data_IF_951741730137
#
_entry.id   IF_951741730137
#
_cell.length_a   1.000
_cell.length_b   1.000
_cell.length_c   1.000
_cell.angle_alpha   90.00
_cell.angle_beta   90.00
_cell.angle_gamma   90.00
#
_symmetry.space_group_name_H-M   'P 1'
#
loop_
_entity.id
_entity.type
_entity.pdbx_description
1 polymer ?
2 non-polymer ?
3 water ?
#
# COMPACT_ATOMS: atom_id res chain seq x y z
N UNK A 1 7.10 -22.63 23.18
CA UNK A 1 5.64 -22.57 23.06
C UNK A 1 5.18 -21.64 21.92
N UNK A 2 5.63 -20.39 21.97
CA UNK A 2 5.34 -19.40 20.94
C UNK A 2 6.55 -19.13 20.06
N UNK A 3 6.34 -18.69 18.83
CA UNK A 3 7.48 -18.25 18.00
C UNK A 3 8.24 -17.11 18.67
N UNK A 4 9.56 -17.14 18.52
CA UNK A 4 10.38 -16.02 18.95
C UNK A 4 10.03 -14.73 18.19
N UNK A 5 9.79 -14.83 16.88
CA UNK A 5 9.52 -13.66 16.06
C UNK A 5 8.26 -13.86 15.23
N UNK A 6 7.53 -12.77 14.99
CA UNK A 6 6.41 -12.76 14.04
C UNK A 6 6.47 -11.46 13.22
N UNK A 7 6.11 -11.56 11.94
CA UNK A 7 6.02 -10.39 11.06
C UNK A 7 4.88 -10.66 10.08
N UNK A 8 3.67 -10.17 10.40
CA UNK A 8 2.53 -10.48 9.54
C UNK A 8 2.66 -9.87 8.15
N UNK A 9 3.54 -8.88 7.98
CA UNK A 9 3.79 -8.37 6.63
C UNK A 9 4.29 -9.48 5.74
N UNK A 10 5.18 -10.33 6.27
CA UNK A 10 5.78 -11.41 5.47
C UNK A 10 4.76 -12.39 4.95
N UNK A 11 3.56 -12.44 5.52
CA UNK A 11 2.49 -13.29 5.03
C UNK A 11 1.47 -12.53 4.17
N UNK A 12 1.79 -11.32 3.72
CA UNK A 12 0.89 -10.57 2.85
C UNK A 12 -0.40 -10.13 3.48
N UNK A 13 -0.41 -9.91 4.80
CA UNK A 13 -1.63 -9.58 5.53
C UNK A 13 -1.70 -8.09 5.94
N UNK A 14 -0.76 -7.25 5.49
CA UNK A 14 -0.67 -5.86 5.93
C UNK A 14 -0.66 -4.95 4.72
N UNK A 15 -1.57 -3.99 4.69
CA UNK A 15 -1.65 -2.99 3.64
C UNK A 15 -0.61 -1.91 3.85
N UNK A 16 -0.41 -1.11 2.80
CA UNK A 16 0.51 0.03 2.86
C UNK A 16 0.24 0.92 4.06
N UNK A 17 1.31 1.48 4.61
CA UNK A 17 1.16 2.52 5.63
C UNK A 17 0.33 3.67 5.07
N UNK A 18 -0.57 4.20 5.89
CA UNK A 18 -1.42 5.32 5.52
C UNK A 18 -0.97 6.60 6.21
N UNK A 19 -1.53 7.73 5.75
CA UNK A 19 -1.20 9.07 6.24
C UNK A 19 -2.47 9.70 6.82
N UNK A 20 -2.54 9.80 8.14
CA UNK A 20 -3.72 10.33 8.79
C UNK A 20 -3.82 11.86 8.74
N UNK A 21 -2.69 12.56 8.59
CA UNK A 21 -2.78 14.01 8.48
C UNK A 21 -3.26 14.70 9.77
N UNK A 22 -3.99 15.79 9.57
CA UNK A 22 -4.48 16.58 10.71
C UNK A 22 -5.73 16.01 11.33
N UNK A 23 -6.24 14.88 10.84
CA UNK A 23 -7.41 14.23 11.40
C UNK A 23 -6.97 13.15 12.38
N UNK A 24 -7.47 13.22 13.61
CA UNK A 24 -7.18 12.25 14.65
C UNK A 24 -7.96 10.95 14.50
N UNK A 25 -7.69 10.26 13.41
CA UNK A 25 -8.35 9.02 13.04
C UNK A 25 -7.51 7.78 13.29
N UNK A 26 -6.41 7.88 14.05
CA UNK A 26 -5.56 6.72 14.26
C UNK A 26 -6.37 5.53 14.79
N UNK A 27 -7.38 5.81 15.61
CA UNK A 27 -8.29 4.75 16.07
C UNK A 27 -8.96 4.01 14.90
N UNK A 28 -9.33 4.76 13.84
CA UNK A 28 -9.96 4.12 12.68
C UNK A 28 -8.95 3.29 11.89
N UNK A 29 -7.73 3.80 11.76
CA UNK A 29 -6.69 3.09 11.03
C UNK A 29 -6.25 1.82 11.78
N UNK A 30 -6.08 1.94 13.09
CA UNK A 30 -5.85 0.75 13.91
C UNK A 30 -6.89 -0.32 13.61
N UNK A 31 -8.18 0.09 13.56
CA UNK A 31 -9.27 -0.85 13.40
C UNK A 31 -9.30 -1.51 12.03
N UNK A 32 -9.25 -0.72 10.95
CA UNK A 32 -9.28 -1.35 9.62
C UNK A 32 -8.08 -2.28 9.42
N UNK A 33 -6.88 -1.86 9.83
CA UNK A 33 -5.71 -2.70 9.66
C UNK A 33 -5.88 -4.08 10.29
N UNK A 34 -6.40 -4.14 11.51
CA UNK A 34 -6.63 -5.44 12.13
C UNK A 34 -7.60 -6.28 11.30
N UNK A 35 -8.68 -5.68 10.80
CA UNK A 35 -9.68 -6.41 10.04
C UNK A 35 -9.18 -6.79 8.66
N UNK A 36 -8.36 -5.93 8.05
CA UNK A 36 -7.72 -6.27 6.78
C UNK A 36 -6.98 -7.59 6.88
N UNK A 37 -6.23 -7.77 7.97
CA UNK A 37 -5.47 -9.01 8.13
C UNK A 37 -6.40 -10.21 8.23
N UNK A 38 -7.53 -10.07 8.93
CA UNK A 38 -8.47 -11.17 9.00
C UNK A 38 -9.10 -11.45 7.65
N UNK A 39 -9.37 -10.38 6.87
CA UNK A 39 -9.93 -10.56 5.54
C UNK A 39 -8.98 -11.35 4.65
N UNK A 40 -7.70 -10.97 4.68
CA UNK A 40 -6.70 -11.63 3.83
C UNK A 40 -6.56 -13.10 4.19
N UNK A 41 -6.54 -13.41 5.48
CA UNK A 41 -6.53 -14.81 5.88
C UNK A 41 -7.78 -15.52 5.36
N UNK A 42 -8.95 -14.88 5.49
CA UNK A 42 -10.22 -15.51 5.10
C UNK A 42 -10.37 -15.65 3.59
N UNK A 43 -10.10 -14.60 2.83
CA UNK A 43 -10.40 -14.60 1.40
C UNK A 43 -9.19 -14.75 0.51
N UNK A 44 -7.98 -14.54 1.04
CA UNK A 44 -6.81 -14.58 0.19
C UNK A 44 -6.54 -13.30 -0.55
N UNK A 45 -7.36 -12.27 -0.34
CA UNK A 45 -7.23 -11.00 -1.02
C UNK A 45 -6.86 -9.93 -0.01
N UNK A 46 -5.85 -9.11 -0.34
CA UNK A 46 -5.42 -7.99 0.50
C UNK A 46 -6.12 -6.73 -0.01
N UNK A 47 -7.05 -6.19 0.76
CA UNK A 47 -7.75 -4.97 0.36
C UNK A 47 -7.83 -3.99 1.53
N UNK A 48 -7.34 -2.78 1.32
CA UNK A 48 -7.48 -1.73 2.32
C UNK A 48 -8.96 -1.44 2.57
N UNK A 49 -9.32 -1.35 3.83
CA UNK A 49 -10.67 -1.04 4.24
C UNK A 49 -10.76 0.45 4.60
N UNK A 50 -11.97 0.99 4.53
CA UNK A 50 -12.19 2.45 4.58
C UNK A 50 -12.16 2.99 6.01
N UNK A 51 -11.03 3.59 6.38
CA UNK A 51 -10.96 4.34 7.63
C UNK A 51 -11.92 5.52 7.63
N UNK A 52 -12.12 6.15 6.47
CA UNK A 52 -13.08 7.25 6.38
C UNK A 52 -14.48 6.80 6.75
N UNK A 53 -14.85 5.59 6.32
CA UNK A 53 -16.14 5.00 6.64
C UNK A 53 -16.35 4.99 8.15
N UNK A 54 -15.31 4.64 8.90
CA UNK A 54 -15.43 4.64 10.35
C UNK A 54 -15.56 6.06 10.89
N UNK A 55 -14.73 6.98 10.40
CA UNK A 55 -14.77 8.36 10.87
C UNK A 55 -16.16 8.96 10.69
N UNK A 56 -16.78 8.73 9.52
CA UNK A 56 -18.06 9.33 9.18
C UNK A 56 -19.27 8.61 9.79
N UNK A 57 -19.22 7.29 10.00
CA UNK A 57 -20.42 6.54 10.33
C UNK A 57 -20.44 5.90 11.72
N UNK A 58 -19.28 5.50 12.25
CA UNK A 58 -19.18 5.00 13.62
C UNK A 58 -18.97 6.19 14.56
N UNK A 59 -20.05 6.91 14.81
CA UNK A 59 -19.92 8.18 15.53
C UNK A 59 -20.50 8.10 16.93
N UNK A 60 -21.52 8.93 17.20
CA UNK A 60 -21.94 9.21 18.58
C UNK A 60 -22.48 7.96 19.28
N UNK A 61 -23.30 7.17 18.58
CA UNK A 61 -23.82 5.92 19.11
C UNK A 61 -22.71 5.02 19.66
N UNK A 62 -21.51 5.12 19.10
CA UNK A 62 -20.37 4.30 19.46
C UNK A 62 -19.35 5.05 20.31
N UNK A 63 -19.73 6.22 20.82
CA UNK A 63 -18.83 7.06 21.58
C UNK A 63 -17.65 7.64 20.82
N UNK A 64 -17.69 7.66 19.50
CA UNK A 64 -16.60 8.21 18.70
C UNK A 64 -16.92 9.61 18.21
N UNK A 65 -15.87 10.37 17.90
CA UNK A 65 -16.01 11.73 17.40
C UNK A 65 -15.12 11.96 16.18
N UNK A 66 -15.06 10.99 15.26
CA UNK A 66 -14.33 11.14 14.02
C UNK A 66 -12.90 11.63 14.19
N UNK A 67 -12.61 12.82 13.62
CA UNK A 67 -11.27 13.38 13.70
C UNK A 67 -10.88 13.82 15.09
N UNK A 68 -11.81 13.76 16.05
CA UNK A 68 -11.51 14.12 17.43
C UNK A 68 -11.29 12.88 18.32
N UNK A 69 -11.20 11.70 17.74
CA UNK A 69 -10.83 10.49 18.45
C UNK A 69 -11.95 9.47 18.50
N UNK A 70 -11.57 8.25 18.89
CA UNK A 70 -12.53 7.17 18.92
C UNK A 70 -11.90 5.93 19.52
N UNK A 71 -12.68 4.87 19.58
CA UNK A 71 -12.23 3.58 20.07
C UNK A 71 -12.27 2.56 18.94
N UNK A 72 -11.32 1.62 18.97
CA UNK A 72 -11.32 0.54 17.99
C UNK A 72 -12.45 -0.46 18.26
N UNK A 73 -12.73 -0.72 19.54
CA UNK A 73 -13.73 -1.75 19.86
C UNK A 73 -15.11 -1.35 19.35
N UNK A 74 -15.48 -0.09 19.52
CA UNK A 74 -16.78 0.35 19.03
C UNK A 74 -16.76 0.59 17.54
N UNK A 75 -15.57 0.84 16.96
CA UNK A 75 -15.44 0.78 15.51
C UNK A 75 -15.80 -0.61 14.98
N UNK A 76 -15.31 -1.66 15.65
CA UNK A 76 -15.68 -3.03 15.27
C UNK A 76 -17.17 -3.29 15.45
N UNK A 77 -17.74 -2.82 16.57
CA UNK A 77 -19.17 -2.97 16.80
C UNK A 77 -19.98 -2.34 15.68
N UNK A 78 -19.61 -1.11 15.27
CA UNK A 78 -20.26 -0.48 14.13
C UNK A 78 -20.26 -1.42 12.94
N UNK A 79 -19.11 -2.04 12.66
CA UNK A 79 -19.02 -2.91 11.49
C UNK A 79 -19.97 -4.08 11.65
N UNK A 80 -20.04 -4.64 12.87
CA UNK A 80 -21.00 -5.71 13.13
C UNK A 80 -22.43 -5.21 12.90
N UNK A 81 -22.80 -4.10 13.55
CA UNK A 81 -24.17 -3.61 13.40
C UNK A 81 -24.47 -3.29 11.94
N UNK A 82 -23.54 -2.62 11.26
CA UNK A 82 -23.77 -2.15 9.90
C UNK A 82 -23.84 -3.28 8.90
N UNK A 83 -23.41 -4.48 9.30
CA UNK A 83 -23.28 -5.64 8.43
C UNK A 83 -22.29 -5.39 7.30
N UNK A 84 -21.35 -4.46 7.52
CA UNK A 84 -20.34 -4.20 6.52
C UNK A 84 -19.47 -2.98 6.75
N UNK A 85 -18.31 -2.99 6.09
CA UNK A 85 -17.46 -1.82 5.93
C UNK A 85 -17.00 -1.80 4.47
N UNK A 86 -16.90 -0.61 3.90
CA UNK A 86 -16.53 -0.45 2.50
C UNK A 86 -15.02 -0.60 2.32
N UNK A 87 -14.64 -0.93 1.09
CA UNK A 87 -13.23 -0.81 0.72
C UNK A 87 -12.79 0.64 0.85
N UNK A 88 -11.52 0.83 1.20
CA UNK A 88 -10.92 2.15 1.17
C UNK A 88 -10.98 2.78 -0.24
N UNK A 89 -10.81 1.98 -1.30
CA UNK A 89 -10.86 2.51 -2.66
C UNK A 89 -12.23 3.11 -3.00
N UNK A 90 -13.31 2.49 -2.54
CA UNK A 90 -14.65 3.01 -2.80
C UNK A 90 -15.00 4.18 -1.89
N UNK A 91 -14.32 4.32 -0.77
CA UNK A 91 -14.66 5.32 0.25
C UNK A 91 -13.35 5.88 0.81
N UNK A 92 -12.59 6.60 -0.02
CA UNK A 92 -11.21 6.97 0.36
C UNK A 92 -11.15 7.97 1.49
N UNK A 93 -9.95 8.07 2.06
CA UNK A 93 -9.69 8.86 3.26
C UNK A 93 -9.46 10.33 2.91
N UNK A 94 -10.20 11.21 3.59
CA UNK A 94 -10.14 12.65 3.29
C UNK A 94 -9.60 13.48 4.45
N UNK A 95 -9.25 12.84 5.58
CA UNK A 95 -8.67 13.53 6.72
C UNK A 95 -9.53 14.69 7.19
N UNK A 96 -10.86 14.50 7.20
CA UNK A 96 -11.77 15.41 7.86
C UNK A 96 -13.08 14.67 8.12
N UNK A 97 -13.93 15.27 8.96
CA UNK A 97 -15.25 14.70 9.27
C UNK A 97 -16.23 14.95 8.12
N UNK A 98 -16.94 13.89 7.70
CA UNK A 98 -17.93 13.98 6.64
C UNK A 98 -19.22 13.26 7.03
N UNK A 99 -20.27 13.50 6.24
CA UNK A 99 -21.51 12.75 6.41
C UNK A 99 -21.26 11.28 6.13
N UNK A 100 -22.02 10.42 6.79
CA UNK A 100 -21.91 8.98 6.53
C UNK A 100 -22.30 8.69 5.09
N UNK A 101 -21.39 8.10 4.34
CA UNK A 101 -21.60 7.79 2.93
C UNK A 101 -21.45 6.31 2.65
N UNK A 102 -21.69 5.48 3.66
CA UNK A 102 -21.61 4.03 3.47
C UNK A 102 -22.55 3.57 2.36
N UNK A 103 -22.07 2.65 1.54
CA UNK A 103 -22.87 2.04 0.49
C UNK A 103 -22.58 0.53 0.45
N UNK A 104 -23.59 -0.27 0.77
CA UNK A 104 -23.44 -1.73 0.79
C UNK A 104 -22.99 -2.31 -0.55
N UNK A 105 -23.17 -1.58 -1.66
CA UNK A 105 -22.69 -2.05 -2.96
C UNK A 105 -21.18 -2.29 -2.94
N UNK A 106 -20.43 -1.51 -2.16
CA UNK A 106 -18.98 -1.59 -2.13
C UNK A 106 -18.46 -2.18 -0.82
N UNK A 107 -19.27 -3.03 -0.20
CA UNK A 107 -18.84 -3.73 1.01
C UNK A 107 -17.64 -4.62 0.68
N UNK A 108 -16.56 -4.48 1.45
CA UNK A 108 -15.37 -5.29 1.26
C UNK A 108 -15.06 -6.19 2.44
N UNK A 109 -15.70 -5.95 3.58
CA UNK A 109 -15.52 -6.84 4.71
C UNK A 109 -16.75 -6.81 5.56
N UNK A 110 -16.83 -7.80 6.44
CA UNK A 110 -17.79 -7.90 7.52
C UNK A 110 -17.00 -8.09 8.80
N UNK A 111 -17.70 -8.09 9.92
CA UNK A 111 -17.08 -8.44 11.19
C UNK A 111 -18.06 -9.27 12.01
N UNK A 112 -17.61 -10.44 12.44
CA UNK A 112 -18.45 -11.34 13.22
C UNK A 112 -18.35 -11.07 14.72
N UNK A 113 -17.19 -10.60 15.20
CA UNK A 113 -16.94 -10.43 16.62
C UNK A 113 -15.64 -9.67 16.80
N UNK A 114 -15.38 -9.23 18.02
CA UNK A 114 -14.07 -8.73 18.42
C UNK A 114 -13.80 -9.21 19.83
N UNK A 115 -12.52 -9.18 20.21
CA UNK A 115 -12.11 -9.65 21.52
C UNK A 115 -11.12 -8.64 22.09
N UNK A 116 -11.26 -8.32 23.38
CA UNK A 116 -10.35 -7.43 24.07
C UNK A 116 -9.44 -8.25 24.99
N UNK A 117 -8.22 -7.78 25.14
CA UNK A 117 -7.27 -8.45 25.99
C UNK A 117 -7.15 -7.74 27.34
N UNK A 118 -6.71 -8.45 28.37
CA UNK A 118 -6.57 -7.81 29.69
C UNK A 118 -5.40 -6.82 29.76
N UNK A 119 -5.62 -5.75 30.54
CA UNK A 119 -4.72 -4.60 30.60
C UNK A 119 -3.34 -5.04 31.06
N UNK A 120 -2.31 -4.74 30.26
CA UNK A 120 -0.93 -4.89 30.69
C UNK A 120 -0.33 -6.28 30.57
N UNK A 121 -1.05 -7.27 30.02
CA UNK A 121 -0.49 -8.62 29.88
C UNK A 121 0.19 -8.75 28.52
N UNK A 122 1.48 -8.43 28.49
CA UNK A 122 2.25 -8.49 27.25
C UNK A 122 2.49 -9.93 26.80
N UNK A 123 2.40 -10.91 27.71
CA UNK A 123 2.40 -12.32 27.31
C UNK A 123 1.12 -12.71 26.58
N UNK A 124 -0.03 -12.24 27.10
CA UNK A 124 -1.32 -12.51 26.47
C UNK A 124 -1.39 -11.83 25.10
N UNK A 125 -0.83 -10.63 25.00
CA UNK A 125 -0.77 -9.94 23.72
C UNK A 125 0.14 -10.67 22.74
N UNK A 126 1.33 -11.08 23.20
CA UNK A 126 2.23 -11.84 22.35
C UNK A 126 1.55 -13.08 21.74
N UNK A 127 0.80 -13.80 22.56
CA UNK A 127 0.08 -14.98 22.07
C UNK A 127 -0.96 -14.61 21.02
N UNK A 128 -1.72 -13.54 21.28
CA UNK A 128 -2.74 -13.11 20.32
C UNK A 128 -2.13 -12.69 18.99
N UNK A 129 -1.01 -11.95 19.02
CA UNK A 129 -0.36 -11.56 17.76
C UNK A 129 0.09 -12.79 17.00
N UNK A 130 0.62 -13.77 17.71
CA UNK A 130 1.08 -15.02 17.08
C UNK A 130 -0.07 -15.84 16.55
N UNK A 131 -1.12 -16.03 17.36
CA UNK A 131 -2.15 -17.02 17.08
C UNK A 131 -3.40 -16.45 16.42
N UNK A 132 -3.61 -15.13 16.46
CA UNK A 132 -4.82 -14.55 15.87
C UNK A 132 -4.54 -13.66 14.69
N UNK A 133 -3.51 -12.84 14.78
CA UNK A 133 -3.13 -11.91 13.74
C UNK A 133 -2.76 -10.59 14.36
N UNK A 134 -2.56 -9.56 13.53
CA UNK A 134 -2.28 -8.21 14.04
C UNK A 134 -3.37 -7.73 15.00
N UNK A 135 -2.94 -7.09 16.08
CA UNK A 135 -3.81 -6.63 17.16
C UNK A 135 -3.86 -5.12 17.20
N UNK A 136 -5.07 -4.58 17.27
CA UNK A 136 -5.27 -3.15 17.50
C UNK A 136 -4.91 -2.81 18.94
N UNK A 137 -4.10 -1.77 19.13
CA UNK A 137 -3.75 -1.32 20.48
C UNK A 137 -3.67 0.19 20.47
N UNK A 138 -3.72 0.77 21.66
CA UNK A 138 -3.41 2.17 21.84
C UNK A 138 -2.01 2.29 22.43
N UNK A 139 -1.35 3.41 22.14
CA UNK A 139 -0.10 3.75 22.80
C UNK A 139 -0.12 5.21 23.24
N UNK A 140 0.75 5.51 24.21
CA UNK A 140 1.07 6.88 24.61
C UNK A 140 2.04 7.45 23.58
N UNK A 141 1.55 8.30 22.68
CA UNK A 141 2.39 8.94 21.70
C UNK A 141 2.68 10.39 22.05
N UNK A 142 2.36 10.83 23.26
CA UNK A 142 2.46 12.24 23.59
C UNK A 142 3.84 12.53 24.16
N UNK A 143 4.83 12.41 23.27
CA UNK A 143 6.24 12.64 23.58
C UNK A 143 6.96 13.05 22.30
N UNK A 144 7.78 14.11 22.35
CA UNK A 144 8.56 14.50 21.16
C UNK A 144 9.41 13.38 20.57
N UNK A 145 9.97 12.51 21.42
CA UNK A 145 10.75 11.37 20.96
C UNK A 145 9.94 10.46 20.03
N UNK A 146 8.63 10.37 20.25
CA UNK A 146 7.79 9.56 19.36
C UNK A 146 7.76 10.19 17.99
N UNK A 147 7.37 11.46 17.91
CA UNK A 147 7.31 12.17 16.63
C UNK A 147 8.64 12.13 15.89
N UNK A 148 9.75 12.11 16.62
CA UNK A 148 11.09 12.15 16.06
C UNK A 148 11.70 10.76 15.82
N UNK A 149 11.01 9.68 16.20
CA UNK A 149 11.59 8.35 16.09
C UNK A 149 11.97 8.03 14.64
N UNK A 150 13.18 7.49 14.46
CA UNK A 150 13.69 7.15 13.13
C UNK A 150 13.98 5.66 12.96
N UNK A 151 14.58 5.01 13.95
CA UNK A 151 14.94 3.61 13.82
C UNK A 151 15.29 3.08 15.20
N UNK A 152 15.41 1.77 15.28
CA UNK A 152 15.75 1.13 16.52
C UNK A 152 14.54 0.72 17.33
N UNK A 153 14.82 0.33 18.56
CA UNK A 153 13.82 -0.10 19.52
C UNK A 153 13.49 1.11 20.39
N UNK A 154 12.26 1.61 20.27
CA UNK A 154 11.86 2.83 20.95
C UNK A 154 11.67 2.60 22.43
N UNK A 155 12.33 3.43 23.23
CA UNK A 155 12.12 3.43 24.66
C UNK A 155 12.10 4.87 25.14
N UNK A 156 11.02 5.23 25.80
CA UNK A 156 10.77 6.58 26.28
C UNK A 156 10.57 6.47 27.79
N UNK A 157 11.53 6.89 28.60
CA UNK A 157 11.38 6.76 30.06
C UNK A 157 10.12 7.43 30.60
N UNK A 158 9.71 8.57 30.04
CA UNK A 158 8.59 9.30 30.61
C UNK A 158 7.24 8.85 30.06
N UNK A 159 7.22 7.74 29.31
CA UNK A 159 5.99 7.19 28.77
C UNK A 159 5.10 6.66 29.89
N UNK A 160 3.80 6.74 29.67
CA UNK A 160 2.83 6.24 30.64
C UNK A 160 2.02 5.11 30.01
N UNK A 161 1.21 4.44 30.83
CA UNK A 161 0.36 3.37 30.34
C UNK A 161 -0.99 3.87 29.86
N UNK A 162 -1.26 5.16 30.02
CA UNK A 162 -2.47 5.74 29.44
C UNK A 162 -2.27 5.86 27.95
N UNK A 163 -3.28 5.53 27.17
CA UNK A 163 -3.13 5.49 25.72
C UNK A 163 -3.88 6.63 25.10
N UNK A 164 -3.37 7.10 23.96
CA UNK A 164 -4.00 8.23 23.29
C UNK A 164 -3.79 8.18 21.78
N UNK A 165 -3.18 7.13 21.23
CA UNK A 165 -2.92 7.03 19.80
C UNK A 165 -3.18 5.61 19.37
N UNK A 166 -4.06 5.40 18.38
CA UNK A 166 -4.34 4.04 17.91
C UNK A 166 -3.28 3.58 16.95
N UNK A 167 -2.80 2.33 17.14
CA UNK A 167 -1.81 1.69 16.25
C UNK A 167 -2.16 0.22 16.07
N UNK A 168 -1.40 -0.47 15.23
CA UNK A 168 -1.61 -1.88 14.89
C UNK A 168 -0.33 -2.66 15.16
N UNK A 169 -0.39 -3.67 16.02
CA UNK A 169 0.77 -4.53 16.24
C UNK A 169 0.72 -5.65 15.22
N UNK A 170 1.62 -5.60 14.23
CA UNK A 170 1.73 -6.66 13.23
C UNK A 170 2.84 -7.64 13.57
N UNK A 171 3.51 -7.46 14.70
CA UNK A 171 4.54 -8.43 15.02
C UNK A 171 5.25 -8.11 16.32
N UNK A 172 6.34 -8.84 16.52
CA UNK A 172 7.24 -8.68 17.65
C UNK A 172 8.53 -9.39 17.28
N UNK A 173 9.57 -9.14 18.08
CA UNK A 173 10.83 -9.82 17.87
C UNK A 173 11.85 -9.41 18.90
N UNK A 174 13.11 -9.64 18.56
CA UNK A 174 14.23 -9.31 19.42
C UNK A 174 15.34 -8.78 18.53
N UNK A 175 15.81 -7.57 18.81
CA UNK A 175 16.94 -6.99 18.09
C UNK A 175 18.12 -6.78 19.04
N UNK A 176 19.08 -7.70 18.99
CA UNK A 176 20.36 -7.58 19.70
C UNK A 176 20.16 -7.28 21.19
N UNK A 177 19.34 -8.09 21.83
CA UNK A 177 19.05 -7.97 23.25
C UNK A 177 17.86 -7.10 23.59
N UNK A 178 17.36 -6.32 22.63
CA UNK A 178 16.16 -5.52 22.81
C UNK A 178 14.93 -6.23 22.20
N UNK A 179 14.04 -6.73 23.05
CA UNK A 179 12.77 -7.26 22.57
C UNK A 179 11.88 -6.08 22.21
N UNK A 180 11.21 -6.18 21.06
CA UNK A 180 10.37 -5.10 20.57
C UNK A 180 9.01 -5.62 20.12
N UNK A 181 8.05 -4.70 20.06
CA UNK A 181 6.82 -4.87 19.31
C UNK A 181 6.94 -4.18 17.95
N UNK A 182 6.46 -4.84 16.91
CA UNK A 182 6.46 -4.28 15.56
C UNK A 182 5.13 -3.56 15.36
N UNK A 183 5.15 -2.24 15.22
CA UNK A 183 3.93 -1.44 15.27
C UNK A 183 3.75 -0.67 13.97
N UNK A 184 2.62 -0.90 13.32
CA UNK A 184 2.21 -0.14 12.14
C UNK A 184 1.53 1.15 12.61
N UNK A 185 2.12 2.29 12.26
CA UNK A 185 1.55 3.58 12.55
C UNK A 185 0.80 4.09 11.32
N UNK A 186 0.19 5.26 11.47
CA UNK A 186 -0.59 5.88 10.41
C UNK A 186 -0.11 7.31 10.18
N UNK A 187 1.22 7.51 10.11
CA UNK A 187 1.80 8.81 9.77
C UNK A 187 2.58 8.80 8.46
N UNK A 188 2.21 7.94 7.53
CA UNK A 188 2.87 7.83 6.24
C UNK A 188 4.22 7.09 6.31
N UNK A 189 4.84 7.01 5.14
CA UNK A 189 6.04 6.19 4.99
C UNK A 189 7.28 6.87 5.54
N UNK A 190 7.29 8.19 5.67
CA UNK A 190 8.49 8.89 6.06
C UNK A 190 8.75 8.82 7.55
N UNK A 191 7.73 8.43 8.32
CA UNK A 191 7.88 8.25 9.76
C UNK A 191 8.59 6.95 10.09
N UNK A 192 9.47 7.02 11.08
CA UNK A 192 10.10 5.85 11.65
C UNK A 192 10.75 4.96 10.62
N UNK A 193 10.49 3.65 10.73
CA UNK A 193 11.07 2.67 9.82
C UNK A 193 10.05 2.37 8.74
N UNK A 194 10.05 3.22 7.71
CA UNK A 194 9.18 3.09 6.55
C UNK A 194 7.70 3.06 6.98
N UNK A 195 7.38 3.86 7.99
CA UNK A 195 6.04 3.95 8.54
C UNK A 195 5.78 3.09 9.75
N UNK A 196 6.75 2.27 10.14
CA UNK A 196 6.63 1.41 11.31
C UNK A 196 7.53 1.95 12.42
N UNK A 197 7.18 1.57 13.65
CA UNK A 197 7.98 1.86 14.83
C UNK A 197 8.10 0.57 15.62
N UNK A 198 9.33 0.21 16.00
CA UNK A 198 9.57 -0.94 16.86
C UNK A 198 9.66 -0.47 18.32
N UNK A 199 8.74 -0.95 19.15
CA UNK A 199 8.57 -0.42 20.49
C UNK A 199 8.96 -1.44 21.53
N UNK A 200 9.60 -0.96 22.59
CA UNK A 200 10.10 -1.82 23.66
C UNK A 200 9.02 -2.79 24.17
N UNK A 201 9.40 -4.07 24.27
CA UNK A 201 8.52 -5.13 24.73
C UNK A 201 9.02 -5.72 26.05
N UNK A 202 8.08 -6.12 26.90
CA UNK A 202 8.41 -6.66 28.22
C UNK A 202 9.25 -5.67 29.03
N UNK A 203 8.87 -4.39 28.98
CA UNK A 203 9.42 -3.32 29.79
C UNK A 203 8.28 -2.63 30.52
N UNK A 204 7.50 -3.42 31.27
CA UNK A 204 6.42 -2.89 32.09
C UNK A 204 5.28 -2.24 31.31
N UNK A 205 4.81 -2.90 30.25
CA UNK A 205 3.74 -2.36 29.41
C UNK A 205 4.09 -0.94 28.98
N UNK A 206 5.28 -0.83 28.37
CA UNK A 206 5.85 0.46 27.99
C UNK A 206 4.98 1.20 26.96
N UNK A 207 4.65 2.46 27.27
CA UNK A 207 3.74 3.33 26.51
C UNK A 207 2.33 2.73 26.37
N UNK A 208 1.95 1.87 27.31
CA UNK A 208 0.62 1.29 27.32
C UNK A 208 0.31 0.40 26.14
N UNK A 209 1.33 -0.13 25.47
CA UNK A 209 1.10 -0.90 24.26
C UNK A 209 0.08 -2.01 24.49
N UNK A 210 0.09 -2.62 25.67
CA UNK A 210 -0.85 -3.69 26.01
C UNK A 210 -1.97 -3.20 26.93
N UNK A 211 -2.21 -1.88 27.02
CA UNK A 211 -3.25 -1.41 27.92
C UNK A 211 -4.65 -1.79 27.42
N UNK A 212 -4.92 -1.61 26.13
CA UNK A 212 -6.26 -1.84 25.57
C UNK A 212 -6.13 -2.51 24.19
N UNK A 213 -5.64 -3.75 24.16
CA UNK A 213 -5.55 -4.48 22.89
C UNK A 213 -6.88 -5.15 22.54
N UNK A 214 -7.19 -5.18 21.23
CA UNK A 214 -8.34 -5.93 20.74
C UNK A 214 -8.12 -6.39 19.30
N UNK A 215 -8.85 -7.42 18.90
CA UNK A 215 -8.76 -7.87 17.53
C UNK A 215 -10.11 -8.35 17.05
N UNK A 216 -10.43 -8.16 15.77
CA UNK A 216 -11.68 -8.68 15.20
C UNK A 216 -11.52 -10.04 14.54
N UNK A 217 -12.67 -10.65 14.23
CA UNK A 217 -12.68 -11.89 13.47
C UNK A 217 -13.81 -11.88 12.46
N UNK A 218 -13.57 -12.57 11.36
CA UNK A 218 -14.53 -12.79 10.29
C UNK A 218 -14.71 -14.31 10.19
N UNK A 219 -15.82 -14.81 10.71
CA UNK A 219 -15.99 -16.26 10.78
C UNK A 219 -16.60 -16.79 9.48
N UNK A 220 -16.32 -18.06 9.21
CA UNK A 220 -16.95 -18.72 8.06
C UNK A 220 -18.47 -18.61 8.12
N UNK A 221 -19.06 -18.91 9.27
CA UNK A 221 -20.48 -18.74 9.48
C UNK A 221 -20.89 -17.32 9.87
N UNK B 1 -14.51 -0.96 -32.37
CA UNK B 1 -13.38 -1.87 -32.55
C UNK B 1 -12.68 -2.18 -31.21
N UNK B 2 -12.24 -1.13 -30.52
CA UNK B 2 -11.65 -1.28 -29.20
C UNK B 2 -12.63 -0.78 -28.14
N UNK B 3 -12.45 -1.17 -26.89
CA UNK B 3 -13.29 -0.60 -25.84
C UNK B 3 -13.16 0.91 -25.80
N UNK B 4 -14.30 1.55 -25.54
CA UNK B 4 -14.33 2.99 -25.30
C UNK B 4 -13.44 3.35 -24.12
N UNK B 5 -13.58 2.62 -23.02
CA UNK B 5 -12.86 2.82 -21.77
C UNK B 5 -12.35 1.49 -21.27
N UNK B 6 -11.21 1.51 -20.58
CA UNK B 6 -10.77 0.36 -19.80
C UNK B 6 -10.25 0.86 -18.47
N UNK B 7 -10.42 0.03 -17.45
CA UNK B 7 -9.90 0.31 -16.11
C UNK B 7 -9.52 -1.05 -15.50
N UNK B 8 -8.23 -1.40 -15.56
CA UNK B 8 -7.82 -2.69 -15.06
C UNK B 8 -8.02 -2.80 -13.56
N UNK B 9 -8.23 -1.68 -12.85
CA UNK B 9 -8.58 -1.77 -11.43
C UNK B 9 -9.87 -2.54 -11.23
N UNK B 10 -10.86 -2.32 -12.09
CA UNK B 10 -12.15 -3.00 -11.97
C UNK B 10 -12.02 -4.51 -12.15
N UNK B 11 -10.91 -5.00 -12.70
CA UNK B 11 -10.67 -6.42 -12.87
C UNK B 11 -9.77 -6.99 -11.78
N UNK B 12 -9.53 -6.24 -10.71
CA UNK B 12 -8.68 -6.72 -9.62
C UNK B 12 -7.24 -6.97 -10.03
N UNK B 13 -6.75 -6.27 -11.04
CA UNK B 13 -5.41 -6.50 -11.58
C UNK B 13 -4.39 -5.46 -11.11
N UNK B 14 -4.75 -4.59 -10.18
CA UNK B 14 -3.87 -3.52 -9.76
C UNK B 14 -3.75 -3.55 -8.23
N UNK B 15 -2.51 -3.63 -7.75
CA UNK B 15 -2.19 -3.58 -6.33
C UNK B 15 -2.31 -2.15 -5.81
N UNK B 16 -2.30 -2.02 -4.48
CA UNK B 16 -2.35 -0.70 -3.86
C UNK B 16 -1.22 0.21 -4.38
N UNK B 17 -1.53 1.51 -4.47
CA UNK B 17 -0.50 2.50 -4.75
C UNK B 17 0.63 2.38 -3.75
N UNK B 18 1.86 2.49 -4.23
CA UNK B 18 3.04 2.46 -3.39
C UNK B 18 3.64 3.87 -3.24
N UNK B 19 4.55 4.03 -2.27
CA UNK B 19 5.17 5.32 -1.94
C UNK B 19 6.68 5.18 -2.12
N UNK B 20 7.21 5.78 -3.20
CA UNK B 20 8.62 5.58 -3.52
C UNK B 20 9.58 6.39 -2.66
N UNK B 21 9.13 7.49 -2.06
CA UNK B 21 10.00 8.27 -1.18
C UNK B 21 11.14 8.97 -1.91
N UNK B 22 12.28 9.05 -1.23
CA UNK B 22 13.46 9.71 -1.76
C UNK B 22 14.26 8.83 -2.73
N UNK B 23 13.83 7.61 -2.99
CA UNK B 23 14.53 6.71 -3.89
C UNK B 23 13.92 6.81 -5.29
N UNK B 24 14.76 7.10 -6.29
CA UNK B 24 14.25 7.17 -7.65
C UNK B 24 13.99 5.80 -8.27
N UNK B 25 13.06 5.04 -7.68
CA UNK B 25 12.73 3.70 -8.14
C UNK B 25 11.42 3.65 -8.94
N UNK B 26 10.93 4.80 -9.41
CA UNK B 26 9.65 4.78 -10.13
C UNK B 26 9.69 3.80 -11.30
N UNK B 27 10.85 3.70 -11.96
CA UNK B 27 11.05 2.69 -13.01
C UNK B 27 10.80 1.29 -12.47
N UNK B 28 11.25 1.02 -11.24
CA UNK B 28 11.06 -0.31 -10.67
C UNK B 28 9.59 -0.58 -10.37
N UNK B 29 8.88 0.43 -9.84
CA UNK B 29 7.46 0.25 -9.51
C UNK B 29 6.62 0.09 -10.77
N UNK B 30 6.91 0.91 -11.79
CA UNK B 30 6.28 0.75 -13.10
C UNK B 30 6.35 -0.70 -13.56
N UNK B 31 7.54 -1.31 -13.48
CA UNK B 31 7.74 -2.68 -13.94
C UNK B 31 6.96 -3.69 -13.09
N UNK B 32 7.10 -3.63 -11.76
CA UNK B 32 6.39 -4.63 -10.95
C UNK B 32 4.88 -4.52 -11.16
N UNK B 33 4.36 -3.29 -11.26
CA UNK B 33 2.93 -3.10 -11.51
C UNK B 33 2.46 -3.77 -12.80
N UNK B 34 3.21 -3.59 -13.88
CA UNK B 34 2.81 -4.25 -15.11
C UNK B 34 2.79 -5.77 -14.94
N UNK B 35 3.80 -6.31 -14.24
CA UNK B 35 3.90 -7.76 -14.07
C UNK B 35 2.85 -8.29 -13.09
N UNK B 36 2.51 -7.51 -12.05
CA UNK B 36 1.45 -7.88 -11.12
C UNK B 36 0.15 -8.22 -11.83
N UNK B 37 -0.23 -7.41 -12.82
CA UNK B 37 -1.47 -7.64 -13.55
C UNK B 37 -1.41 -8.93 -14.36
N UNK B 38 -0.27 -9.19 -15.01
CA UNK B 38 -0.13 -10.43 -15.78
C UNK B 38 -0.21 -11.64 -14.86
N UNK B 39 0.38 -11.53 -13.66
CA UNK B 39 0.31 -12.61 -12.69
C UNK B 39 -1.13 -12.87 -12.28
N UNK B 40 -1.87 -11.81 -11.98
CA UNK B 40 -3.25 -11.96 -11.54
C UNK B 40 -4.10 -12.61 -12.62
N UNK B 41 -3.97 -12.14 -13.87
CA UNK B 41 -4.69 -12.77 -14.97
C UNK B 41 -4.33 -14.24 -15.08
N UNK B 42 -3.04 -14.57 -14.93
CA UNK B 42 -2.60 -15.96 -15.07
C UNK B 42 -3.06 -16.82 -13.90
N UNK B 43 -2.86 -16.37 -12.66
CA UNK B 43 -3.08 -17.25 -11.53
C UNK B 43 -4.33 -16.92 -10.72
N UNK B 44 -4.88 -15.72 -10.87
CA UNK B 44 -6.00 -15.28 -10.09
C UNK B 44 -5.67 -14.66 -8.75
N UNK B 45 -4.40 -14.57 -8.37
CA UNK B 45 -4.03 -13.91 -7.12
C UNK B 45 -3.24 -12.65 -7.42
N UNK B 46 -3.60 -11.58 -6.70
CA UNK B 46 -3.00 -10.25 -6.77
C UNK B 46 -2.02 -10.15 -5.63
N UNK B 47 -0.74 -10.09 -5.94
CA UNK B 47 0.31 -9.98 -4.94
C UNK B 47 1.25 -8.88 -5.40
N UNK B 48 1.49 -7.91 -4.52
CA UNK B 48 2.47 -6.87 -4.81
C UNK B 48 3.83 -7.51 -4.99
N UNK B 49 4.53 -7.11 -6.05
CA UNK B 49 5.87 -7.62 -6.29
C UNK B 49 6.92 -6.65 -5.76
N UNK B 50 8.11 -7.19 -5.50
CA UNK B 50 9.18 -6.49 -4.82
C UNK B 50 9.91 -5.55 -5.78
N UNK B 51 9.57 -4.27 -5.72
CA UNK B 51 10.35 -3.25 -6.40
C UNK B 51 11.78 -3.17 -5.82
N UNK B 52 11.91 -3.34 -4.50
CA UNK B 52 13.25 -3.34 -3.89
C UNK B 52 14.12 -4.41 -4.52
N UNK B 53 13.51 -5.56 -4.84
CA UNK B 53 14.22 -6.63 -5.52
C UNK B 53 14.85 -6.13 -6.82
N UNK B 54 14.10 -5.29 -7.58
CA UNK B 54 14.65 -4.71 -8.80
C UNK B 54 15.72 -3.66 -8.49
N UNK B 55 15.44 -2.80 -7.50
CA UNK B 55 16.39 -1.76 -7.11
C UNK B 55 17.76 -2.34 -6.75
N UNK B 56 17.76 -3.41 -5.95
CA UNK B 56 19.00 -3.98 -5.46
C UNK B 56 19.71 -4.89 -6.46
N UNK B 57 18.96 -5.58 -7.34
CA UNK B 57 19.49 -6.68 -8.14
C UNK B 57 19.50 -6.43 -9.64
N UNK B 58 18.58 -5.63 -10.19
CA UNK B 58 18.64 -5.28 -11.63
C UNK B 58 19.52 -4.06 -11.77
N UNK B 59 20.82 -4.29 -11.67
CA UNK B 59 21.78 -3.22 -11.54
C UNK B 59 22.62 -3.01 -12.79
N UNK B 60 23.95 -3.12 -12.65
CA UNK B 60 24.87 -2.63 -13.66
C UNK B 60 24.76 -3.41 -14.96
N UNK B 61 24.69 -4.75 -14.87
CA UNK B 61 24.45 -5.62 -16.02
C UNK B 61 23.25 -5.16 -16.86
N UNK B 62 22.28 -4.50 -16.21
CA UNK B 62 21.06 -4.05 -16.86
C UNK B 62 21.02 -2.55 -17.07
N UNK B 63 22.14 -1.86 -16.88
CA UNK B 63 22.18 -0.42 -17.05
C UNK B 63 21.36 0.40 -16.07
N UNK B 64 20.95 -0.17 -14.93
CA UNK B 64 20.17 0.55 -13.93
C UNK B 64 21.09 0.99 -12.78
N UNK B 65 20.64 2.02 -12.06
CA UNK B 65 21.39 2.57 -10.94
C UNK B 65 20.48 2.72 -9.71
N UNK B 66 19.59 1.74 -9.50
CA UNK B 66 18.73 1.66 -8.34
C UNK B 66 18.00 2.95 -8.05
N UNK B 67 18.30 3.53 -6.89
CA UNK B 67 17.64 4.76 -6.49
C UNK B 67 18.01 5.95 -7.35
N UNK B 68 18.95 5.80 -8.29
CA UNK B 68 19.30 6.87 -9.22
C UNK B 68 18.72 6.67 -10.61
N UNK B 69 17.83 5.70 -10.81
CA UNK B 69 17.13 5.56 -12.06
C UNK B 69 17.42 4.23 -12.77
N UNK B 70 16.59 3.96 -13.76
CA UNK B 70 16.66 2.68 -14.44
C UNK B 70 15.63 2.64 -15.55
N UNK B 71 15.54 1.47 -16.19
CA UNK B 71 14.56 1.22 -17.23
C UNK B 71 13.66 0.05 -16.83
N UNK B 72 12.41 0.11 -17.28
CA UNK B 72 11.51 -1.02 -17.08
C UNK B 72 11.89 -2.22 -17.96
N UNK B 73 12.38 -1.95 -19.19
CA UNK B 73 12.67 -3.03 -20.12
C UNK B 73 13.80 -3.91 -19.61
N UNK B 74 14.85 -3.31 -19.06
CA UNK B 74 15.91 -4.15 -18.50
C UNK B 74 15.51 -4.69 -17.14
N UNK B 75 14.57 -4.02 -16.48
CA UNK B 75 13.95 -4.62 -15.31
C UNK B 75 13.26 -5.94 -15.68
N UNK B 76 12.55 -5.94 -16.82
CA UNK B 76 11.95 -7.18 -17.32
C UNK B 76 13.02 -8.22 -17.67
N UNK B 77 14.10 -7.80 -18.34
CA UNK B 77 15.18 -8.75 -18.68
C UNK B 77 15.75 -9.41 -17.43
N UNK B 78 16.05 -8.60 -16.40
CA UNK B 78 16.53 -9.19 -15.14
C UNK B 78 15.56 -10.26 -14.63
N UNK B 79 14.25 -9.98 -14.63
CA UNK B 79 13.33 -11.01 -14.13
C UNK B 79 13.43 -12.26 -14.98
N UNK B 80 13.57 -12.10 -16.30
CA UNK B 80 13.73 -13.24 -17.21
C UNK B 80 15.03 -14.00 -16.91
N UNK B 81 16.16 -13.30 -16.86
CA UNK B 81 17.43 -13.98 -16.58
C UNK B 81 17.40 -14.66 -15.22
N UNK B 82 16.90 -13.97 -14.20
CA UNK B 82 16.94 -14.48 -12.83
C UNK B 82 15.98 -15.64 -12.62
N UNK B 83 15.09 -15.88 -13.59
CA UNK B 83 14.06 -16.92 -13.48
C UNK B 83 13.12 -16.67 -12.31
N UNK B 84 12.98 -15.41 -11.89
CA UNK B 84 12.02 -15.11 -10.84
C UNK B 84 12.16 -13.73 -10.24
N UNK B 85 11.09 -13.26 -9.57
CA UNK B 85 11.14 -12.10 -8.70
C UNK B 85 10.38 -12.42 -7.40
N UNK B 86 10.87 -11.88 -6.27
CA UNK B 86 10.27 -12.11 -4.96
C UNK B 86 9.01 -11.27 -4.72
N UNK B 87 8.18 -11.76 -3.80
CA UNK B 87 7.09 -10.95 -3.28
C UNK B 87 7.62 -9.71 -2.56
N UNK B 88 6.86 -8.61 -2.66
CA UNK B 88 7.11 -7.42 -1.84
C UNK B 88 7.07 -7.78 -0.36
N UNK B 89 6.19 -8.71 0.01
CA UNK B 89 6.11 -9.18 1.39
C UNK B 89 7.44 -9.80 1.86
N UNK B 90 8.10 -10.55 0.98
CA UNK B 90 9.36 -11.21 1.35
C UNK B 90 10.57 -10.30 1.22
N UNK B 91 10.47 -9.25 0.42
CA UNK B 91 11.61 -8.39 0.08
C UNK B 91 11.09 -6.96 0.05
N UNK B 92 10.67 -6.43 1.21
CA UNK B 92 9.92 -5.16 1.24
C UNK B 92 10.77 -3.98 0.76
N UNK B 93 10.06 -2.87 0.52
CA UNK B 93 10.66 -1.64 0.00
C UNK B 93 11.23 -0.75 1.11
N UNK B 94 12.51 -0.37 0.97
CA UNK B 94 13.23 0.40 1.97
C UNK B 94 13.66 1.77 1.50
N UNK B 95 13.37 2.12 0.24
CA UNK B 95 13.74 3.43 -0.32
C UNK B 95 15.26 3.70 -0.24
N UNK B 96 16.08 2.68 -0.47
CA UNK B 96 17.50 2.95 -0.67
C UNK B 96 18.14 1.75 -1.36
N UNK B 97 19.38 1.96 -1.82
CA UNK B 97 20.16 0.90 -2.47
C UNK B 97 20.69 -0.09 -1.46
N UNK B 98 20.44 -1.37 -1.69
CA UNK B 98 20.93 -2.41 -0.81
C UNK B 98 21.56 -3.52 -1.64
N UNK B 99 22.31 -4.38 -0.96
CA UNK B 99 22.87 -5.55 -1.61
C UNK B 99 21.75 -6.44 -2.14
N UNK B 100 22.02 -7.12 -3.24
CA UNK B 100 21.02 -8.03 -3.80
C UNK B 100 20.72 -9.14 -2.79
N UNK B 101 19.45 -9.26 -2.41
CA UNK B 101 19.00 -10.25 -1.43
C UNK B 101 17.94 -11.17 -2.02
N UNK B 102 17.94 -11.34 -3.33
CA UNK B 102 16.98 -12.26 -3.95
C UNK B 102 17.07 -13.62 -3.31
N UNK B 103 15.92 -14.23 -3.06
CA UNK B 103 15.85 -15.58 -2.50
C UNK B 103 14.78 -16.34 -3.30
N UNK B 104 15.21 -17.35 -4.06
CA UNK B 104 14.26 -18.13 -4.86
C UNK B 104 13.18 -18.81 -4.02
N UNK B 105 13.42 -19.01 -2.72
CA UNK B 105 12.38 -19.60 -1.87
C UNK B 105 11.09 -18.78 -1.92
N UNK B 106 11.22 -17.46 -2.12
CA UNK B 106 10.10 -16.54 -2.08
C UNK B 106 9.76 -16.00 -3.47
N UNK B 107 10.04 -16.78 -4.51
CA UNK B 107 9.64 -16.40 -5.85
C UNK B 107 8.13 -16.28 -5.92
N UNK B 108 7.66 -15.12 -6.39
CA UNK B 108 6.24 -14.87 -6.56
C UNK B 108 5.82 -14.64 -8.00
N UNK B 109 6.76 -14.37 -8.90
CA UNK B 109 6.39 -14.26 -10.30
C UNK B 109 7.60 -14.63 -11.15
N UNK B 110 7.31 -14.88 -12.41
CA UNK B 110 8.29 -15.10 -13.44
C UNK B 110 8.00 -14.12 -14.57
N UNK B 111 8.90 -14.06 -15.53
CA UNK B 111 8.67 -13.25 -16.71
C UNK B 111 9.19 -14.01 -17.92
N UNK B 112 8.32 -14.21 -18.90
CA UNK B 112 8.65 -14.98 -20.09
C UNK B 112 9.26 -14.11 -21.19
N UNK B 113 8.83 -12.86 -21.26
CA UNK B 113 9.17 -11.96 -22.35
C UNK B 113 8.63 -10.58 -21.97
N UNK B 114 9.06 -9.58 -22.74
CA UNK B 114 8.44 -8.25 -22.69
C UNK B 114 8.44 -7.70 -24.12
N UNK B 115 7.58 -6.71 -24.33
CA UNK B 115 7.38 -6.12 -25.64
C UNK B 115 7.39 -4.60 -25.51
N UNK B 116 8.09 -3.95 -26.43
CA UNK B 116 8.13 -2.50 -26.47
C UNK B 116 7.28 -2.02 -27.64
N UNK B 117 6.58 -0.91 -27.42
CA UNK B 117 5.73 -0.32 -28.45
C UNK B 117 6.44 0.85 -29.11
N UNK B 118 6.02 1.26 -30.31
CA UNK B 118 6.71 2.36 -31.02
C UNK B 118 6.47 3.73 -30.40
N UNK B 119 7.51 4.56 -30.49
CA UNK B 119 7.52 5.88 -29.86
C UNK B 119 6.37 6.75 -30.38
N UNK B 120 5.53 7.23 -29.47
CA UNK B 120 4.54 8.23 -29.84
C UNK B 120 3.25 7.71 -30.46
N UNK B 121 3.07 6.40 -30.55
CA UNK B 121 1.82 5.85 -31.11
C UNK B 121 0.81 5.59 -29.99
N UNK B 122 -0.02 6.61 -29.73
CA UNK B 122 -1.04 6.51 -28.70
C UNK B 122 -2.18 5.60 -29.11
N UNK B 123 -2.40 5.41 -30.42
CA UNK B 123 -3.35 4.39 -30.86
C UNK B 123 -2.82 2.99 -30.60
N UNK B 124 -1.51 2.77 -30.83
CA UNK B 124 -0.92 1.47 -30.55
C UNK B 124 -0.89 1.21 -29.05
N UNK B 125 -0.65 2.25 -28.24
CA UNK B 125 -0.69 2.10 -26.79
C UNK B 125 -2.10 1.79 -26.30
N UNK B 126 -3.10 2.49 -26.85
CA UNK B 126 -4.50 2.20 -26.53
C UNK B 126 -4.83 0.73 -26.77
N UNK B 127 -4.40 0.20 -27.91
CA UNK B 127 -4.63 -1.21 -28.24
C UNK B 127 -3.95 -2.14 -27.24
N UNK B 128 -2.70 -1.85 -26.88
CA UNK B 128 -2.00 -2.68 -25.91
C UNK B 128 -2.67 -2.62 -24.54
N UNK B 129 -3.14 -1.44 -24.13
CA UNK B 129 -3.80 -1.34 -22.82
C UNK B 129 -5.06 -2.17 -22.80
N UNK B 130 -5.82 -2.15 -23.90
CA UNK B 130 -7.08 -2.89 -23.97
C UNK B 130 -6.85 -4.41 -24.06
N UNK B 131 -5.87 -4.83 -24.87
CA UNK B 131 -5.68 -6.21 -25.28
C UNK B 131 -4.61 -6.96 -24.51
N UNK B 132 -3.69 -6.26 -23.87
CA UNK B 132 -2.61 -6.93 -23.14
C UNK B 132 -2.70 -6.68 -21.65
N UNK B 133 -3.02 -5.44 -21.26
CA UNK B 133 -3.11 -5.09 -19.87
C UNK B 133 -2.45 -3.76 -19.55
N UNK B 134 -2.27 -3.48 -18.26
CA UNK B 134 -1.51 -2.29 -17.86
C UNK B 134 -0.12 -2.30 -18.47
N UNK B 135 0.28 -1.16 -19.05
CA UNK B 135 1.55 -1.01 -19.77
C UNK B 135 2.47 -0.08 -18.98
N UNK B 136 3.74 -0.48 -18.82
CA UNK B 136 4.76 0.38 -18.23
C UNK B 136 5.12 1.51 -19.19
N UNK B 137 5.18 2.76 -18.68
CA UNK B 137 5.58 3.91 -19.48
C UNK B 137 6.45 4.84 -18.64
N UNK B 138 7.17 5.71 -19.34
CA UNK B 138 7.78 6.88 -18.74
C UNK B 138 6.97 8.11 -19.10
N UNK B 139 7.01 9.13 -18.24
CA UNK B 139 6.46 10.44 -18.57
C UNK B 139 7.47 11.51 -18.18
N UNK B 140 7.29 12.69 -18.78
CA UNK B 140 7.97 13.92 -18.34
C UNK B 140 7.23 14.44 -17.12
N UNK B 141 7.77 14.18 -15.93
CA UNK B 141 7.20 14.66 -14.68
C UNK B 141 7.93 15.87 -14.13
N UNK B 142 8.79 16.50 -14.92
CA UNK B 142 9.62 17.59 -14.42
C UNK B 142 8.89 18.93 -14.62
N UNK B 143 7.83 19.11 -13.83
CA UNK B 143 6.99 20.30 -13.82
C UNK B 143 6.32 20.41 -12.47
N UNK B 144 6.33 21.59 -11.85
CA UNK B 144 5.61 21.78 -10.58
C UNK B 144 4.15 21.36 -10.65
N UNK B 145 3.50 21.54 -11.82
CA UNK B 145 2.11 21.13 -12.01
C UNK B 145 1.91 19.63 -11.77
N UNK B 146 2.92 18.81 -12.07
CA UNK B 146 2.80 17.38 -11.80
C UNK B 146 2.75 17.10 -10.30
N UNK B 147 3.73 17.62 -9.56
CA UNK B 147 3.77 17.45 -8.12
C UNK B 147 2.54 18.01 -7.44
N UNK B 148 1.96 19.07 -8.00
CA UNK B 148 0.82 19.76 -7.40
C UNK B 148 -0.53 19.25 -7.91
N UNK B 149 -0.53 18.33 -8.87
CA UNK B 149 -1.78 17.87 -9.49
C UNK B 149 -2.70 17.24 -8.46
N UNK B 150 -3.98 17.59 -8.51
CA UNK B 150 -4.96 17.04 -7.57
C UNK B 150 -6.09 16.26 -8.23
N UNK B 151 -6.60 16.74 -9.36
CA UNK B 151 -7.74 16.08 -9.98
C UNK B 151 -7.89 16.63 -11.39
N UNK B 152 -8.74 15.97 -12.16
CA UNK B 152 -9.05 16.40 -13.51
C UNK B 152 -8.13 15.76 -14.51
N UNK B 153 -8.21 16.26 -15.74
CA UNK B 153 -7.35 15.77 -16.81
C UNK B 153 -6.16 16.70 -16.88
N UNK B 154 -5.00 16.15 -16.55
CA UNK B 154 -3.77 16.90 -16.48
C UNK B 154 -3.26 17.22 -17.89
N UNK B 155 -3.03 18.50 -18.16
CA UNK B 155 -2.41 18.97 -19.39
C UNK B 155 -1.42 20.06 -19.01
N UNK B 156 -0.17 19.90 -19.45
CA UNK B 156 0.92 20.80 -19.08
C UNK B 156 1.50 21.39 -20.37
N UNK B 157 1.24 22.68 -20.65
CA UNK B 157 1.68 23.25 -21.94
C UNK B 157 3.16 23.08 -22.22
N UNK B 158 4.03 23.14 -21.22
CA UNK B 158 5.46 23.06 -21.42
C UNK B 158 6.02 21.64 -21.29
N UNK B 159 5.16 20.64 -21.20
CA UNK B 159 5.62 19.25 -21.14
C UNK B 159 6.31 18.86 -22.45
N UNK B 160 7.29 17.95 -22.36
CA UNK B 160 7.96 17.44 -23.55
C UNK B 160 7.75 15.94 -23.64
N UNK B 161 8.23 15.36 -24.74
CA UNK B 161 8.14 13.93 -24.97
C UNK B 161 9.31 13.16 -24.38
N UNK B 162 10.31 13.86 -23.84
CA UNK B 162 11.37 13.18 -23.10
C UNK B 162 10.82 12.73 -21.74
N UNK B 163 11.15 11.51 -21.35
CA UNK B 163 10.57 10.93 -20.14
C UNK B 163 11.62 10.83 -19.05
N UNK B 164 11.17 10.94 -17.80
CA UNK B 164 12.09 10.85 -16.68
C UNK B 164 11.44 10.27 -15.42
N UNK B 165 10.23 9.75 -15.51
CA UNK B 165 9.51 9.19 -14.37
C UNK B 165 8.71 7.99 -14.86
N UNK B 166 8.94 6.83 -14.26
CA UNK B 166 8.21 5.63 -14.63
C UNK B 166 6.84 5.59 -13.96
N UNK B 167 5.81 5.25 -14.75
CA UNK B 167 4.45 5.08 -14.23
C UNK B 167 3.81 3.90 -14.95
N UNK B 168 2.56 3.63 -14.61
CA UNK B 168 1.85 2.47 -15.16
C UNK B 168 0.54 2.98 -15.75
N UNK B 169 0.29 2.69 -17.01
CA UNK B 169 -1.01 2.98 -17.61
C UNK B 169 -1.93 1.80 -17.34
N UNK B 170 -2.90 2.00 -16.45
CA UNK B 170 -3.87 0.96 -16.14
C UNK B 170 -5.18 1.17 -16.86
N UNK B 171 -5.29 2.20 -17.70
CA UNK B 171 -6.54 2.40 -18.39
C UNK B 171 -6.53 3.65 -19.24
N UNK B 172 -7.72 3.97 -19.75
CA UNK B 172 -7.94 5.17 -20.53
C UNK B 172 -9.45 5.43 -20.52
N UNK B 173 -9.81 6.64 -20.94
CA UNK B 173 -11.22 6.98 -21.04
C UNK B 173 -11.37 8.42 -21.49
N UNK B 174 -12.54 8.98 -21.21
CA UNK B 174 -12.83 10.38 -21.51
C UNK B 174 -13.77 10.97 -20.46
N UNK B 175 -13.50 12.20 -20.07
CA UNK B 175 -14.35 13.00 -19.20
C UNK B 175 -14.96 14.07 -20.11
N UNK B 176 -16.21 13.86 -20.51
CA UNK B 176 -16.97 14.77 -21.39
C UNK B 176 -16.19 15.13 -22.65
N UNK B 177 -15.58 14.12 -23.28
CA UNK B 177 -14.83 14.33 -24.49
C UNK B 177 -13.34 14.59 -24.32
N UNK B 178 -12.89 14.86 -23.09
CA UNK B 178 -11.45 15.02 -22.82
C UNK B 178 -10.92 13.63 -22.55
N UNK B 179 -10.21 13.09 -23.52
CA UNK B 179 -9.65 11.76 -23.40
C UNK B 179 -8.43 11.76 -22.50
N UNK B 180 -8.34 10.75 -21.63
CA UNK B 180 -7.24 10.65 -20.69
C UNK B 180 -6.64 9.23 -20.68
N UNK B 181 -5.37 9.19 -20.24
CA UNK B 181 -4.74 7.96 -19.77
C UNK B 181 -4.89 7.88 -18.25
N UNK B 182 -5.24 6.70 -17.77
CA UNK B 182 -5.39 6.45 -16.35
C UNK B 182 -4.04 5.96 -15.86
N UNK B 183 -3.38 6.73 -14.99
CA UNK B 183 -1.97 6.49 -14.70
C UNK B 183 -1.79 6.24 -13.20
N UNK B 184 -1.23 5.08 -12.86
CA UNK B 184 -0.85 4.74 -11.50
C UNK B 184 0.55 5.31 -11.22
N UNK B 185 0.66 6.20 -10.24
CA UNK B 185 1.95 6.74 -9.83
C UNK B 185 2.47 5.97 -8.62
N UNK B 186 3.63 6.38 -8.11
CA UNK B 186 4.24 5.73 -6.95
C UNK B 186 4.57 6.75 -5.85
N UNK B 187 3.63 7.67 -5.58
CA UNK B 187 3.77 8.67 -4.53
C UNK B 187 2.71 8.50 -3.44
N UNK B 188 2.21 7.27 -3.22
CA UNK B 188 1.21 7.12 -2.16
C UNK B 188 -0.19 7.65 -2.52
N UNK B 189 -1.07 7.60 -1.52
CA UNK B 189 -2.49 7.91 -1.72
C UNK B 189 -2.78 9.41 -1.79
N UNK B 190 -1.92 10.27 -1.24
CA UNK B 190 -2.20 11.70 -1.23
C UNK B 190 -1.84 12.40 -2.52
N UNK B 191 -1.11 11.76 -3.43
CA UNK B 191 -0.90 12.35 -4.75
C UNK B 191 -2.13 12.16 -5.61
N UNK B 192 -2.53 13.22 -6.30
CA UNK B 192 -3.56 13.16 -7.34
C UNK B 192 -4.90 12.57 -6.88
N UNK B 193 -5.45 11.69 -7.72
CA UNK B 193 -6.75 11.09 -7.44
C UNK B 193 -6.47 9.73 -6.81
N UNK B 194 -6.22 9.75 -5.49
CA UNK B 194 -5.93 8.53 -4.73
C UNK B 194 -4.73 7.77 -5.33
N UNK B 195 -3.68 8.50 -5.70
CA UNK B 195 -2.48 7.90 -6.22
C UNK B 195 -2.44 7.80 -7.73
N UNK B 196 -3.51 8.18 -8.42
CA UNK B 196 -3.58 8.13 -9.86
C UNK B 196 -3.62 9.54 -10.44
N UNK B 197 -3.22 9.65 -11.70
CA UNK B 197 -3.31 10.91 -12.43
C UNK B 197 -3.90 10.59 -13.79
N UNK B 198 -4.95 11.31 -14.16
CA UNK B 198 -5.52 11.17 -15.50
C UNK B 198 -4.84 12.20 -16.37
N UNK B 199 -4.10 11.72 -17.38
CA UNK B 199 -3.22 12.52 -18.22
C UNK B 199 -3.78 12.55 -19.63
N UNK B 200 -3.69 13.72 -20.25
CA UNK B 200 -4.24 13.93 -21.58
C UNK B 200 -3.79 12.87 -22.58
N UNK B 201 -4.77 12.37 -23.34
CA UNK B 201 -4.61 11.33 -24.36
C UNK B 201 -4.94 11.92 -25.73
N UNK B 202 -4.24 11.45 -26.75
CA UNK B 202 -4.40 11.94 -28.13
C UNK B 202 -4.16 13.45 -28.22
N UNK B 203 -3.09 13.93 -27.59
CA UNK B 203 -2.68 15.33 -27.72
C UNK B 203 -1.19 15.40 -28.06
N UNK B 204 -0.79 14.72 -29.13
CA UNK B 204 0.58 14.76 -29.59
C UNK B 204 1.57 14.13 -28.63
N UNK B 205 1.23 12.97 -28.06
CA UNK B 205 2.09 12.29 -27.10
C UNK B 205 2.45 13.20 -25.92
N UNK B 206 1.41 13.70 -25.26
CA UNK B 206 1.57 14.67 -24.18
C UNK B 206 2.41 14.11 -23.04
N UNK B 207 3.44 14.87 -22.65
CA UNK B 207 4.42 14.44 -21.64
C UNK B 207 5.08 13.11 -21.98
N UNK B 208 5.14 12.75 -23.28
CA UNK B 208 5.83 11.53 -23.69
C UNK B 208 5.25 10.24 -23.17
N UNK B 209 3.98 10.25 -22.81
CA UNK B 209 3.33 9.08 -22.22
C UNK B 209 3.51 7.85 -23.09
N UNK B 210 3.55 8.01 -24.41
CA UNK B 210 3.74 6.88 -25.32
C UNK B 210 5.14 6.84 -25.91
N UNK B 211 6.11 7.58 -25.35
CA UNK B 211 7.43 7.60 -25.95
C UNK B 211 8.12 6.24 -25.83
N UNK B 212 8.00 5.59 -24.66
CA UNK B 212 8.70 4.34 -24.38
C UNK B 212 7.82 3.36 -23.58
N UNK B 213 6.74 2.86 -24.20
CA UNK B 213 5.87 1.88 -23.53
C UNK B 213 6.40 0.45 -23.70
N UNK B 214 6.24 -0.36 -22.65
CA UNK B 214 6.53 -1.79 -22.72
C UNK B 214 5.64 -2.53 -21.72
N UNK B 215 5.45 -3.83 -21.94
CA UNK B 215 4.68 -4.66 -21.03
C UNK B 215 5.29 -6.05 -20.98
N UNK B 216 5.19 -6.72 -19.83
CA UNK B 216 5.69 -8.09 -19.72
C UNK B 216 4.57 -9.08 -19.98
N UNK B 217 4.96 -10.34 -20.16
CA UNK B 217 4.03 -11.46 -20.22
C UNK B 217 4.60 -12.64 -19.41
N UNK B 218 3.69 -13.43 -18.85
CA UNK B 218 3.98 -14.69 -18.16
C UNK B 218 3.22 -15.80 -18.89
N UNK B 219 3.93 -16.61 -19.69
CA UNK B 219 3.27 -17.55 -20.58
C UNK B 219 2.94 -18.88 -19.93
N UNK B 220 1.97 -19.57 -20.54
CA UNK B 220 1.59 -20.91 -20.14
C UNK B 220 2.83 -21.79 -19.98
N UNK B 221 3.64 -21.86 -21.03
CA UNK B 221 4.91 -22.58 -20.96
C UNK B 221 6.05 -21.77 -20.40
#
# INVERSE_FOLDING_TARGET
ILPDSVDWREKGCVTEVKYQGSCGASWAFSAVGALEAQLKLKTGKLVSLSAQNLVDCSTEKYGNKGCNGGFMTTAFQYIIDNKGIDSDASYPYKAMDQKCQYDSKYRAATCSKYTELPYGREDVLKEAVANKGPVSVGVDARHPSFFLYRSGVYYEPSCTQNVNHGVLVVGYGDLNGKEYWLVKNSWGHNFGEEGYIRMARNKGNHCGIASFPSYPEILQGGG
ILPDSVDWREKGCVTEVKYQGSCGASWAFSAVGALEAQLKLKTGKLVSLSAQNLVDCSTEKYGNKGCNGGFMTTAFQYIIDNKGIDSDASYPYKAMDQKCQYDSKYRAATCSKYTELPYGREDVLKEAVANKGPVSVGVDARHPSFFLYRSGVYYEPSCTQNVNHGVLVVGYGDLNGKEYWLVKNSWGHNFGEEGYIRMARNKGNHCGIASFPSYPEILQGGG
#
